data_IF_581724827877
#
_entry.id   IF_581724827877
#
_cell.length_a   1.000
_cell.length_b   1.000
_cell.length_c   1.000
_cell.angle_alpha   90.00
_cell.angle_beta   90.00
_cell.angle_gamma   90.00
#
_symmetry.space_group_name_H-M   'P 1'
#
loop_
_entity.id
_entity.type
_entity.pdbx_description
1 polymer ?
2 water ?
#
# COMPACT_ATOMS: atom_id res chain seq x y z
N UNK A 57 -13.72 -26.13 13.57
CA UNK A 57 -13.63 -24.67 13.47
C UNK A 57 -13.51 -24.02 14.84
N UNK A 58 -12.31 -23.55 15.16
CA UNK A 58 -12.03 -22.88 16.43
C UNK A 58 -11.80 -21.40 16.16
N UNK A 59 -12.41 -20.55 16.97
CA UNK A 59 -12.29 -19.11 16.85
C UNK A 59 -11.79 -18.53 18.17
N UNK A 60 -10.77 -17.69 18.09
CA UNK A 60 -10.20 -17.03 19.27
C UNK A 60 -10.23 -15.53 19.09
N UNK A 61 -10.57 -14.81 20.16
CA UNK A 61 -10.58 -13.34 20.16
C UNK A 61 -10.07 -12.85 21.50
N UNK A 62 -8.77 -13.00 21.75
CA UNK A 62 -8.23 -12.60 23.07
C UNK A 62 -8.36 -11.10 23.29
N UNK A 63 -8.75 -10.73 24.51
CA UNK A 63 -8.96 -9.34 24.88
C UNK A 63 -7.72 -8.69 25.48
N UNK A 64 -6.71 -9.47 25.84
CA UNK A 64 -5.49 -8.93 26.46
C UNK A 64 -4.29 -9.72 25.97
N UNK A 65 -3.10 -9.25 26.35
CA UNK A 65 -1.88 -10.00 26.06
C UNK A 65 -1.88 -11.34 26.80
N UNK A 66 -2.33 -11.35 28.05
CA UNK A 66 -2.32 -12.59 28.83
C UNK A 66 -3.21 -13.66 28.20
N UNK A 67 -4.36 -13.25 27.66
CA UNK A 67 -5.23 -14.22 26.99
C UNK A 67 -4.61 -14.70 25.69
N UNK A 68 -3.96 -13.82 24.93
CA UNK A 68 -3.27 -14.24 23.69
C UNK A 68 -2.15 -15.23 24.02
N UNK A 69 -1.39 -14.92 25.07
CA UNK A 69 -0.33 -15.85 25.43
C UNK A 69 -0.89 -17.22 25.76
N UNK A 70 -2.02 -17.27 26.47
CA UNK A 70 -2.65 -18.55 26.81
C UNK A 70 -3.08 -19.29 25.55
N UNK A 71 -3.57 -18.56 24.55
CA UNK A 71 -4.01 -19.19 23.31
C UNK A 71 -2.84 -19.87 22.61
N UNK A 72 -1.73 -19.15 22.44
CA UNK A 72 -0.57 -19.69 21.76
C UNK A 72 0.02 -20.87 22.54
N UNK A 73 0.13 -20.73 23.87
CA UNK A 73 0.65 -21.82 24.68
C UNK A 73 -0.27 -23.04 24.65
N UNK A 74 -1.59 -22.80 24.63
CA UNK A 74 -2.53 -23.91 24.58
C UNK A 74 -2.47 -24.64 23.24
N UNK A 75 -2.22 -23.91 22.15
CA UNK A 75 -2.11 -24.51 20.84
C UNK A 75 -0.77 -25.20 20.62
N UNK A 76 0.27 -24.78 21.33
CA UNK A 76 1.58 -25.42 21.17
C UNK A 76 1.61 -26.78 21.85
N UNK A 77 0.97 -26.92 23.00
CA UNK A 77 0.90 -28.22 23.67
C UNK A 77 0.15 -29.24 22.82
N UNK A 78 -1.04 -28.87 22.36
CA UNK A 78 -1.82 -29.74 21.48
C UNK A 78 -1.23 -29.84 20.08
N UNK A 79 -0.16 -29.08 19.80
CA UNK A 79 0.47 -29.06 18.48
C UNK A 79 -0.54 -28.71 17.39
N UNK A 80 -1.54 -27.91 17.75
CA UNK A 80 -2.59 -27.52 16.82
C UNK A 80 -2.06 -26.44 15.88
N UNK A 81 -2.95 -25.80 15.14
CA UNK A 81 -2.60 -24.77 14.19
C UNK A 81 -3.47 -23.55 14.44
N UNK A 82 -2.85 -22.37 14.42
CA UNK A 82 -3.54 -21.11 14.59
C UNK A 82 -3.20 -20.19 13.42
N UNK A 83 -4.17 -19.35 13.06
CA UNK A 83 -4.01 -18.41 11.95
C UNK A 83 -4.35 -17.01 12.44
N UNK A 84 -3.37 -16.13 12.64
CA UNK A 84 -3.68 -14.73 12.94
C UNK A 84 -4.40 -14.07 11.78
N UNK A 85 -5.37 -13.22 12.11
CA UNK A 85 -6.26 -12.64 11.11
C UNK A 85 -5.57 -11.51 10.35
N UNK A 86 -5.38 -10.37 11.02
CA UNK A 86 -4.76 -9.23 10.38
C UNK A 86 -3.37 -8.94 10.91
N UNK A 87 -2.46 -9.91 10.79
CA UNK A 87 -1.14 -9.77 11.38
C UNK A 87 -0.02 -10.06 10.39
N UNK A 88 -0.34 -10.24 9.11
CA UNK A 88 0.71 -10.51 8.14
C UNK A 88 0.13 -10.78 6.78
N UNK A 89 0.84 -11.60 6.02
CA UNK A 89 0.43 -11.96 4.67
C UNK A 89 -0.85 -12.78 4.69
N UNK A 90 -1.80 -12.40 3.84
CA UNK A 90 -3.06 -13.13 3.73
C UNK A 90 -2.88 -14.42 2.93
N UNK A 97 -9.66 -23.52 5.88
CA UNK A 97 -8.48 -24.11 6.50
C UNK A 97 -8.83 -24.70 7.86
N UNK A 98 -8.09 -25.73 8.26
CA UNK A 98 -8.30 -26.36 9.56
C UNK A 98 -7.76 -25.53 10.72
N UNK A 99 -6.95 -24.51 10.44
CA UNK A 99 -6.34 -23.72 11.49
C UNK A 99 -7.38 -22.91 12.26
N UNK A 100 -7.14 -22.77 13.55
CA UNK A 100 -7.98 -21.91 14.38
C UNK A 100 -7.67 -20.44 14.14
N UNK A 101 -8.73 -19.66 13.99
CA UNK A 101 -8.60 -18.23 13.76
C UNK A 101 -8.40 -17.51 15.09
N UNK A 102 -7.41 -16.62 15.14
CA UNK A 102 -7.14 -15.80 16.30
C UNK A 102 -7.18 -14.34 15.85
N UNK A 103 -8.16 -13.60 16.35
CA UNK A 103 -8.41 -12.22 15.95
C UNK A 103 -7.97 -11.29 17.07
N UNK A 104 -7.17 -10.28 16.72
CA UNK A 104 -6.59 -9.35 17.67
C UNK A 104 -7.37 -8.04 17.78
N UNK A 105 -8.57 -7.98 17.20
CA UNK A 105 -9.31 -6.72 17.12
C UNK A 105 -9.66 -6.15 18.50
N UNK A 106 -9.70 -6.97 19.54
CA UNK A 106 -10.02 -6.50 20.88
C UNK A 106 -8.81 -6.01 21.66
N UNK A 107 -7.59 -6.32 21.20
CA UNK A 107 -6.37 -5.76 21.79
C UNK A 107 -6.05 -4.47 21.04
N UNK A 108 -6.76 -3.40 21.43
CA UNK A 108 -6.75 -2.18 20.63
C UNK A 108 -6.55 -0.91 21.45
N UNK A 109 -5.93 -0.99 22.63
CA UNK A 109 -5.86 0.17 23.51
C UNK A 109 -4.48 0.80 23.46
N UNK A 110 -4.46 2.14 23.53
CA UNK A 110 -3.22 2.87 23.69
C UNK A 110 -2.70 2.69 25.11
N UNK A 111 -1.46 2.23 25.24
CA UNK A 111 -0.88 1.93 26.54
C UNK A 111 -0.09 3.10 27.11
N UNK A 112 0.77 3.72 26.30
CA UNK A 112 1.62 4.82 26.76
C UNK A 112 1.74 5.86 25.66
N UNK A 113 1.75 7.13 26.05
CA UNK A 113 1.99 8.24 25.12
C UNK A 113 3.03 9.15 25.77
N UNK A 114 4.23 9.18 25.21
CA UNK A 114 5.32 10.04 25.69
C UNK A 114 5.37 11.25 24.78
N UNK A 115 4.84 12.38 25.25
CA UNK A 115 4.87 13.60 24.45
C UNK A 115 6.29 14.12 24.28
N UNK A 116 7.16 13.89 25.27
CA UNK A 116 8.51 14.44 25.21
C UNK A 116 9.36 13.75 24.16
N UNK A 117 9.30 12.41 24.12
CA UNK A 117 9.98 11.66 23.08
C UNK A 117 9.13 11.47 21.83
N UNK A 118 7.85 11.85 21.88
CA UNK A 118 6.94 11.71 20.74
C UNK A 118 6.83 10.24 20.31
N UNK A 119 6.60 9.36 21.28
CA UNK A 119 6.44 7.94 21.02
C UNK A 119 5.14 7.45 21.62
N UNK A 120 4.62 6.36 21.09
CA UNK A 120 3.37 5.77 21.57
C UNK A 120 3.54 4.25 21.60
N UNK A 121 3.03 3.63 22.66
CA UNK A 121 2.99 2.18 22.78
C UNK A 121 1.55 1.72 22.72
N UNK A 122 1.25 0.79 21.82
CA UNK A 122 -0.12 0.35 21.59
C UNK A 122 -0.15 -1.16 21.44
N UNK A 123 -1.30 -1.75 21.75
CA UNK A 123 -1.55 -3.13 21.38
C UNK A 123 -1.73 -3.24 19.87
N UNK A 124 -1.22 -4.33 19.29
CA UNK A 124 -1.08 -4.42 17.84
C UNK A 124 -2.40 -4.61 17.11
N UNK A 125 -3.50 -4.87 17.79
CA UNK A 125 -4.77 -4.97 17.11
C UNK A 125 -5.48 -3.66 16.87
N UNK A 126 -4.91 -2.54 17.32
CA UNK A 126 -5.58 -1.25 17.15
C UNK A 126 -5.56 -0.84 15.68
N UNK A 127 -6.63 -0.22 15.24
CA UNK A 127 -6.71 0.31 13.89
C UNK A 127 -6.03 1.68 13.81
N UNK A 128 -5.54 2.02 12.61
CA UNK A 128 -4.80 3.25 12.42
C UNK A 128 -5.63 4.46 12.84
N UNK A 129 -6.90 4.50 12.43
CA UNK A 129 -7.74 5.65 12.77
C UNK A 129 -7.92 5.77 14.28
N UNK A 130 -8.07 4.63 14.97
CA UNK A 130 -8.16 4.65 16.42
C UNK A 130 -6.88 5.16 17.06
N UNK A 131 -5.72 4.80 16.47
CA UNK A 131 -4.45 5.29 17.00
C UNK A 131 -4.33 6.79 16.83
N UNK A 132 -4.69 7.30 15.65
CA UNK A 132 -4.57 8.73 15.36
C UNK A 132 -5.48 9.54 16.29
N UNK A 133 -6.72 9.08 16.47
CA UNK A 133 -7.64 9.77 17.37
C UNK A 133 -7.18 9.72 18.82
N UNK A 134 -6.43 8.67 19.19
CA UNK A 134 -5.95 8.56 20.56
C UNK A 134 -4.84 9.54 20.88
N UNK A 135 -3.84 9.63 20.00
CA UNK A 135 -2.70 10.52 20.23
C UNK A 135 -2.94 11.92 19.71
N UNK A 136 -4.10 12.18 19.11
CA UNK A 136 -4.42 13.54 18.67
C UNK A 136 -4.49 14.50 19.85
N UNK A 137 -5.09 14.05 20.96
CA UNK A 137 -5.23 14.89 22.13
C UNK A 137 -3.89 15.28 22.74
N UNK A 138 -2.82 14.54 22.43
CA UNK A 138 -1.50 14.82 22.96
C UNK A 138 -0.61 15.58 21.97
N UNK A 139 -1.20 16.10 20.89
CA UNK A 139 -0.42 16.84 19.91
C UNK A 139 0.45 16.00 19.01
N UNK A 140 0.18 14.70 18.90
CA UNK A 140 1.01 13.79 18.13
C UNK A 140 0.20 13.18 16.99
N UNK A 141 0.92 12.78 15.95
CA UNK A 141 0.31 12.07 14.83
C UNK A 141 1.35 11.12 14.26
N UNK A 142 0.92 10.29 13.31
CA UNK A 142 1.82 9.33 12.70
C UNK A 142 2.68 9.98 11.63
N UNK A 143 3.89 9.45 11.48
CA UNK A 143 4.84 9.98 10.51
C UNK A 143 4.30 9.84 9.08
N UNK A 144 3.78 8.67 8.74
CA UNK A 144 3.21 8.46 7.42
C UNK A 144 2.01 7.53 7.54
N UNK A 145 1.21 7.49 6.47
CA UNK A 145 0.02 6.67 6.42
C UNK A 145 0.02 5.88 5.12
N UNK A 146 -0.29 4.59 5.21
CA UNK A 146 -0.40 3.73 4.04
C UNK A 146 -1.82 3.82 3.50
N UNK A 147 -2.13 2.97 2.52
CA UNK A 147 -3.50 2.88 2.04
C UNK A 147 -4.41 2.35 3.14
N UNK A 148 -5.56 3.01 3.31
CA UNK A 148 -6.60 2.62 4.26
C UNK A 148 -6.14 2.84 5.69
N UNK A 149 -6.88 3.65 6.44
CA UNK A 149 -6.73 3.75 7.89
C UNK A 149 -7.48 2.65 8.63
N UNK A 150 -7.98 1.65 7.90
CA UNK A 150 -8.82 0.60 8.46
C UNK A 150 -8.03 -0.64 8.86
N UNK A 151 -6.72 -0.64 8.69
CA UNK A 151 -5.91 -1.81 8.98
C UNK A 151 -5.36 -1.77 10.40
N UNK A 152 -5.14 -2.94 10.97
CA UNK A 152 -4.50 -3.04 12.27
C UNK A 152 -3.01 -2.75 12.14
N UNK A 153 -2.46 -2.07 13.14
CA UNK A 153 -1.08 -1.59 13.04
C UNK A 153 -0.10 -2.76 12.97
N UNK A 154 -0.37 -3.86 13.68
CA UNK A 154 0.54 -4.98 13.66
C UNK A 154 0.72 -5.60 12.29
N UNK A 155 -0.38 -5.75 11.55
CA UNK A 155 -0.28 -6.27 10.19
C UNK A 155 0.36 -5.31 9.22
N UNK A 156 0.11 -4.01 9.39
CA UNK A 156 0.72 -3.00 8.52
C UNK A 156 2.24 -3.05 8.62
N UNK A 157 2.75 -3.10 9.86
CA UNK A 157 4.20 -3.16 10.06
C UNK A 157 4.77 -4.47 9.50
N UNK A 158 4.10 -5.59 9.77
CA UNK A 158 4.63 -6.90 9.39
C UNK A 158 4.76 -7.08 7.88
N UNK A 159 4.05 -6.28 7.07
CA UNK A 159 4.18 -6.38 5.61
C UNK A 159 4.99 -5.24 5.01
N UNK A 160 5.52 -4.34 5.84
CA UNK A 160 6.32 -3.24 5.36
C UNK A 160 5.57 -2.20 4.56
N UNK A 161 4.37 -1.84 5.00
CA UNK A 161 3.59 -0.81 4.32
C UNK A 161 4.29 0.55 4.41
N UNK A 162 3.81 1.49 3.62
CA UNK A 162 4.53 2.74 3.41
C UNK A 162 3.56 3.82 2.96
N UNK A 163 4.00 5.07 3.12
CA UNK A 163 3.35 6.22 2.51
C UNK A 163 4.22 6.78 1.40
N UNK A 164 4.30 8.11 1.29
CA UNK A 164 5.17 8.74 0.30
C UNK A 164 5.99 9.85 0.96
N UNK A 165 7.14 10.14 0.36
CA UNK A 165 8.10 11.07 0.93
C UNK A 165 9.52 10.53 0.87
N UNK A 166 10.38 11.22 0.12
CA UNK A 166 11.71 10.69 -0.17
C UNK A 166 12.59 10.59 1.07
N UNK A 167 12.29 11.35 2.11
CA UNK A 167 13.02 11.27 3.37
C UNK A 167 12.24 10.54 4.46
N UNK A 168 11.03 10.06 4.16
CA UNK A 168 10.24 9.29 5.13
C UNK A 168 10.39 7.80 4.84
N UNK A 169 10.74 7.00 5.84
CA UNK A 169 10.93 5.56 5.62
C UNK A 169 9.60 4.84 5.70
N UNK A 170 9.55 3.55 5.34
CA UNK A 170 8.31 2.77 5.48
C UNK A 170 7.91 2.63 6.95
N UNK A 171 6.68 2.17 7.17
CA UNK A 171 6.09 2.14 8.51
C UNK A 171 6.90 1.24 9.45
N UNK A 172 7.45 0.14 8.93
CA UNK A 172 8.21 -0.77 9.79
C UNK A 172 9.43 -0.09 10.40
N UNK A 173 9.99 0.92 9.72
CA UNK A 173 11.12 1.66 10.25
C UNK A 173 10.73 2.59 11.39
N UNK A 174 9.43 2.88 11.53
CA UNK A 174 8.94 3.71 12.64
C UNK A 174 8.83 2.96 13.95
N UNK A 175 9.04 1.65 13.97
CA UNK A 175 8.84 0.84 15.16
C UNK A 175 10.12 0.84 15.99
N UNK A 176 10.00 1.22 17.26
CA UNK A 176 11.14 1.27 18.16
C UNK A 176 11.33 -0.05 18.90
N UNK A 177 10.24 -0.75 19.19
CA UNK A 177 10.29 -2.04 19.86
C UNK A 177 8.93 -2.70 19.70
N UNK A 178 8.87 -3.99 20.04
CA UNK A 178 7.60 -4.70 19.97
C UNK A 178 7.66 -5.94 20.85
N UNK A 179 6.47 -6.47 21.15
CA UNK A 179 6.32 -7.71 21.91
C UNK A 179 5.95 -8.83 20.95
N UNK A 180 6.76 -9.88 20.92
CA UNK A 180 6.56 -11.03 20.05
C UNK A 180 6.12 -12.22 20.90
N UNK A 181 4.90 -12.70 20.67
CA UNK A 181 4.41 -13.90 21.31
C UNK A 181 4.80 -15.08 20.43
N UNK A 182 5.85 -15.81 20.84
CA UNK A 182 6.38 -16.92 20.08
C UNK A 182 5.88 -18.25 20.64
N UNK A 183 5.57 -19.22 19.76
CA UNK A 183 5.08 -20.51 20.25
C UNK A 183 6.07 -21.25 21.15
N UNK A 184 7.37 -21.14 20.89
CA UNK A 184 8.38 -21.88 21.65
C UNK A 184 8.82 -21.16 22.92
N UNK A 185 9.27 -19.91 22.79
CA UNK A 185 9.91 -19.19 23.89
C UNK A 185 8.99 -18.19 24.57
N UNK A 186 7.68 -18.26 24.33
CA UNK A 186 6.79 -17.33 24.98
C UNK A 186 6.86 -15.94 24.37
N UNK A 187 6.65 -14.93 25.19
CA UNK A 187 6.65 -13.54 24.75
C UNK A 187 8.03 -12.93 24.95
N UNK A 188 8.56 -12.32 23.89
CA UNK A 188 9.87 -11.67 23.97
C UNK A 188 9.72 -10.21 23.55
N UNK A 189 10.53 -9.36 24.17
CA UNK A 189 10.60 -7.95 23.82
C UNK A 189 11.86 -7.73 22.99
N UNK A 190 11.70 -7.13 21.82
CA UNK A 190 12.79 -6.94 20.87
C UNK A 190 12.90 -5.47 20.51
N UNK A 191 14.13 -5.00 20.36
CA UNK A 191 14.43 -3.60 20.01
C UNK A 191 15.88 -3.56 19.51
N UNK A 192 16.37 -2.36 19.23
CA UNK A 192 17.76 -2.25 18.79
C UNK A 192 18.76 -2.58 19.90
N UNK A 193 18.31 -2.70 21.15
CA UNK A 193 19.19 -3.06 22.26
C UNK A 193 18.81 -4.38 22.90
N UNK A 194 17.71 -5.02 22.49
CA UNK A 194 17.28 -6.31 23.02
C UNK A 194 17.08 -7.25 21.83
N UNK A 195 18.05 -8.14 21.60
CA UNK A 195 18.07 -9.03 20.45
C UNK A 195 17.84 -8.27 19.14
N UNK A 196 18.75 -7.36 18.77
CA UNK A 196 18.51 -6.53 17.59
C UNK A 196 18.48 -7.32 16.29
N UNK A 197 19.23 -8.43 16.20
CA UNK A 197 19.20 -9.24 15.00
C UNK A 197 17.81 -9.80 14.75
N UNK A 198 17.14 -10.26 15.81
CA UNK A 198 15.77 -10.74 15.68
C UNK A 198 14.78 -9.59 15.56
N UNK A 199 15.10 -8.43 16.16
CA UNK A 199 14.20 -7.29 16.09
C UNK A 199 14.01 -6.82 14.65
N UNK A 200 15.11 -6.60 13.93
CA UNK A 200 15.02 -6.09 12.57
C UNK A 200 14.42 -7.13 11.62
N UNK A 201 14.73 -8.42 11.84
CA UNK A 201 14.15 -9.47 11.02
C UNK A 201 12.64 -9.54 11.21
N UNK A 202 12.17 -9.47 12.45
CA UNK A 202 10.75 -9.66 12.74
C UNK A 202 9.92 -8.40 12.55
N UNK A 203 10.54 -7.22 12.44
CA UNK A 203 9.79 -6.00 12.19
C UNK A 203 8.98 -6.12 10.91
N UNK A 204 9.61 -6.57 9.83
CA UNK A 204 8.92 -6.88 8.59
C UNK A 204 8.94 -8.39 8.41
N UNK A 205 8.52 -9.11 9.44
CA UNK A 205 8.57 -10.56 9.51
C UNK A 205 7.43 -11.31 8.86
N UNK A 206 6.50 -10.60 8.21
CA UNK A 206 5.42 -11.20 7.43
C UNK A 206 4.49 -12.07 8.28
N UNK A 207 4.55 -11.91 9.60
CA UNK A 207 3.70 -12.68 10.48
C UNK A 207 4.17 -14.10 10.73
N UNK A 208 5.41 -14.42 10.40
CA UNK A 208 5.87 -15.80 10.46
C UNK A 208 6.68 -16.14 11.69
N UNK A 209 7.32 -15.14 12.28
CA UNK A 209 8.16 -15.37 13.46
C UNK A 209 7.37 -15.35 14.76
N UNK A 210 6.11 -14.96 14.72
CA UNK A 210 5.31 -14.87 15.92
C UNK A 210 4.18 -13.88 15.73
N UNK A 211 3.31 -13.82 16.73
CA UNK A 211 2.20 -12.89 16.73
C UNK A 211 2.64 -11.61 17.45
N UNK A 212 2.67 -10.49 16.73
CA UNK A 212 3.03 -9.21 17.32
C UNK A 212 1.87 -8.75 18.19
N UNK A 213 2.14 -8.57 19.49
CA UNK A 213 1.11 -8.22 20.46
C UNK A 213 1.10 -6.74 20.83
N UNK A 214 2.28 -6.10 20.86
CA UNK A 214 2.39 -4.68 21.18
C UNK A 214 3.54 -4.09 20.38
N UNK A 215 3.40 -2.81 20.00
CA UNK A 215 4.46 -2.08 19.30
C UNK A 215 4.60 -0.69 19.90
N UNK A 216 5.84 -0.19 19.92
CA UNK A 216 6.14 1.19 20.28
C UNK A 216 6.55 1.92 19.01
N UNK A 217 5.82 2.99 18.69
CA UNK A 217 6.01 3.72 17.44
C UNK A 217 6.65 5.07 17.70
N UNK A 218 7.54 5.47 16.81
CA UNK A 218 8.06 6.83 16.80
C UNK A 218 7.05 7.74 16.07
N UNK A 219 6.54 8.74 16.77
CA UNK A 219 5.58 9.68 16.21
C UNK A 219 6.25 11.03 15.94
N UNK A 220 5.46 11.95 15.39
CA UNK A 220 5.87 13.31 15.12
C UNK A 220 4.76 14.23 15.60
N UNK A 221 5.05 15.54 15.60
CA UNK A 221 4.07 16.52 16.03
C UNK A 221 2.93 16.61 15.02
N UNK A 222 1.72 16.80 15.51
CA UNK A 222 0.56 16.96 14.64
C UNK A 222 0.63 18.32 13.94
N UNK A 223 0.63 18.30 12.61
CA UNK A 223 0.84 19.50 11.81
C UNK A 223 -0.22 19.63 10.73
N UNK A 224 -0.63 20.87 10.46
CA UNK A 224 -1.48 21.15 9.30
C UNK A 224 -0.61 21.14 8.05
N UNK A 225 -1.12 20.52 6.98
CA UNK A 225 -0.39 20.37 5.74
C UNK A 225 -1.13 21.05 4.59
N UNK A 226 -0.35 21.61 3.67
CA UNK A 226 -0.87 22.19 2.42
C UNK A 226 -0.65 21.16 1.32
N UNK A 227 -1.74 20.72 0.69
CA UNK A 227 -1.67 19.77 -0.42
C UNK A 227 -1.84 20.52 -1.73
N UNK A 228 -0.81 20.48 -2.57
CA UNK A 228 -0.81 21.16 -3.86
C UNK A 228 -0.97 20.14 -4.98
N UNK A 229 -1.94 20.36 -5.86
CA UNK A 229 -2.20 19.51 -7.01
C UNK A 229 -1.92 20.29 -8.29
N UNK A 230 -1.01 19.80 -9.10
CA UNK A 230 -0.72 20.40 -10.40
C UNK A 230 -0.66 19.31 -11.46
N UNK A 231 -0.77 19.72 -12.72
CA UNK A 231 -0.60 18.81 -13.85
C UNK A 231 0.67 19.21 -14.58
N UNK A 232 1.35 18.21 -15.13
CA UNK A 232 2.61 18.44 -15.82
C UNK A 232 2.78 17.34 -16.86
N UNK A 233 4.03 17.09 -17.25
CA UNK A 233 4.35 16.08 -18.24
C UNK A 233 5.69 15.46 -17.86
N UNK A 234 5.97 14.29 -18.45
CA UNK A 234 7.19 13.56 -18.12
C UNK A 234 8.42 14.41 -18.45
N UNK A 235 8.39 15.13 -19.57
CA UNK A 235 9.55 15.92 -19.97
C UNK A 235 9.80 17.08 -19.01
N UNK A 236 8.73 17.76 -18.57
CA UNK A 236 8.89 18.82 -17.59
C UNK A 236 9.27 18.26 -16.22
N UNK A 237 8.73 17.08 -15.87
CA UNK A 237 9.04 16.46 -14.58
C UNK A 237 10.52 16.08 -14.50
N UNK A 238 11.07 15.58 -15.61
CA UNK A 238 12.47 15.16 -15.61
C UNK A 238 13.41 16.34 -15.33
N UNK A 239 12.98 17.56 -15.67
CA UNK A 239 13.82 18.72 -15.39
C UNK A 239 13.78 19.12 -13.92
N UNK A 240 12.66 18.86 -13.24
CA UNK A 240 12.46 19.32 -11.86
C UNK A 240 12.38 18.16 -10.87
N UNK A 241 12.78 16.95 -11.27
CA UNK A 241 12.57 15.78 -10.42
C UNK A 241 13.41 15.87 -9.15
N UNK A 242 14.70 16.17 -9.28
CA UNK A 242 15.56 16.27 -8.10
C UNK A 242 15.05 17.35 -7.15
N UNK A 243 14.61 18.48 -7.68
CA UNK A 243 14.02 19.53 -6.84
C UNK A 243 12.71 19.05 -6.22
N UNK A 244 11.89 18.33 -6.99
CA UNK A 244 10.59 17.88 -6.49
C UNK A 244 10.75 16.95 -5.29
N UNK A 245 11.68 15.99 -5.37
CA UNK A 245 11.84 15.03 -4.29
C UNK A 245 12.52 15.61 -3.08
N UNK A 246 13.42 16.59 -3.27
CA UNK A 246 14.25 17.12 -2.20
C UNK A 246 13.57 18.22 -1.40
N UNK A 247 12.69 19.00 -2.02
CA UNK A 247 12.12 20.19 -1.39
C UNK A 247 10.69 19.98 -0.90
N UNK A 248 10.09 18.83 -1.19
CA UNK A 248 8.73 18.53 -0.75
C UNK A 248 8.76 17.37 0.23
N UNK A 249 8.06 17.54 1.35
CA UNK A 249 7.99 16.47 2.35
C UNK A 249 7.31 15.23 1.78
N UNK A 250 6.14 15.41 1.17
CA UNK A 250 5.42 14.34 0.51
C UNK A 250 5.22 14.71 -0.96
N UNK A 251 5.41 13.73 -1.84
CA UNK A 251 5.18 13.94 -3.28
C UNK A 251 4.82 12.61 -3.90
N UNK A 252 3.84 12.64 -4.80
CA UNK A 252 3.51 11.49 -5.64
C UNK A 252 3.13 11.96 -7.03
N UNK A 253 3.43 11.12 -8.02
CA UNK A 253 3.04 11.35 -9.40
C UNK A 253 1.93 10.38 -9.79
N UNK A 254 0.89 10.88 -10.45
CA UNK A 254 -0.21 10.08 -10.95
C UNK A 254 -0.18 10.12 -12.46
N UNK A 255 0.09 8.97 -13.09
CA UNK A 255 0.19 8.86 -14.53
C UNK A 255 -1.10 8.34 -15.12
N UNK A 256 -1.45 8.84 -16.30
CA UNK A 256 -2.70 8.50 -16.96
C UNK A 256 -2.37 7.79 -18.27
N UNK A 257 -2.59 6.47 -18.36
CA UNK A 257 -2.20 5.74 -19.57
C UNK A 257 -2.89 6.30 -20.81
N UNK A 258 -2.17 6.24 -21.93
CA UNK A 258 -2.59 6.72 -23.25
C UNK A 258 -2.69 8.24 -23.34
N UNK A 259 -2.28 8.97 -22.30
CA UNK A 259 -2.20 10.42 -22.34
C UNK A 259 -0.84 10.85 -21.82
N UNK A 260 -0.50 12.12 -22.08
CA UNK A 260 0.75 12.69 -21.62
C UNK A 260 0.60 13.45 -20.30
N UNK A 261 -0.61 13.53 -19.75
CA UNK A 261 -0.84 14.27 -18.52
C UNK A 261 -0.34 13.49 -17.32
N UNK A 262 0.43 14.15 -16.46
CA UNK A 262 0.89 13.59 -15.21
C UNK A 262 0.44 14.50 -14.09
N UNK A 263 -0.22 13.94 -13.08
CA UNK A 263 -0.69 14.70 -11.93
C UNK A 263 0.38 14.67 -10.85
N UNK A 264 0.77 15.85 -10.37
CA UNK A 264 1.76 15.98 -9.32
C UNK A 264 1.06 16.48 -8.06
N UNK A 265 1.19 15.74 -6.97
CA UNK A 265 0.61 16.10 -5.68
C UNK A 265 1.75 16.23 -4.67
N UNK A 266 1.88 17.41 -4.07
CA UNK A 266 2.84 17.64 -3.00
C UNK A 266 2.11 18.01 -1.72
N UNK A 267 2.70 17.62 -0.59
CA UNK A 267 2.18 17.98 0.73
C UNK A 267 3.33 18.46 1.60
N UNK A 268 3.14 19.62 2.23
CA UNK A 268 4.15 20.26 3.06
C UNK A 268 3.48 20.94 4.24
N UNK A 269 4.18 21.07 5.37
CA UNK A 269 3.59 21.77 6.52
C UNK A 269 3.25 23.21 6.18
N UNK A 270 2.18 23.71 6.80
CA UNK A 270 1.80 25.10 6.60
C UNK A 270 2.83 26.00 7.28
N UNK A 271 3.00 27.20 6.75
CA UNK A 271 3.79 28.21 7.44
C UNK A 271 3.01 28.75 8.63
N UNK A 272 3.66 28.76 9.80
CA UNK A 272 3.05 29.33 11.00
C UNK A 272 3.03 30.86 10.97
N UNK A 273 3.37 31.47 9.84
CA UNK A 273 3.38 32.92 9.69
C UNK A 273 2.52 33.36 8.51
N UNK A 274 2.89 32.98 7.29
CA UNK A 274 2.15 33.42 6.11
C UNK A 274 0.77 32.77 6.04
N UNK A 275 0.68 31.49 6.41
CA UNK A 275 -0.55 30.75 6.28
C UNK A 275 -0.63 30.04 4.95
N UNK A 282 -9.89 28.61 -9.85
CA UNK A 282 -9.79 28.78 -11.29
C UNK A 282 -11.04 28.21 -11.98
N UNK A 283 -11.17 26.89 -12.03
CA UNK A 283 -12.40 26.24 -12.48
C UNK A 283 -13.15 25.73 -11.24
N UNK A 284 -14.47 25.92 -11.25
CA UNK A 284 -15.27 25.39 -10.16
C UNK A 284 -15.28 23.86 -10.20
N UNK A 285 -15.68 23.26 -9.08
CA UNK A 285 -15.74 21.80 -9.01
C UNK A 285 -16.73 21.23 -10.01
N UNK A 286 -17.87 21.90 -10.18
CA UNK A 286 -18.84 21.47 -11.19
C UNK A 286 -18.31 21.69 -12.60
N UNK A 287 -17.52 22.75 -12.79
CA UNK A 287 -16.94 23.03 -14.10
C UNK A 287 -15.97 21.93 -14.52
N UNK A 288 -15.25 21.35 -13.55
CA UNK A 288 -14.27 20.31 -13.88
C UNK A 288 -14.91 18.96 -14.12
N UNK A 289 -16.08 18.70 -13.54
CA UNK A 289 -16.77 17.43 -13.69
C UNK A 289 -17.73 17.42 -14.88
N UNK A 290 -17.88 18.54 -15.58
CA UNK A 290 -18.92 18.65 -16.61
C UNK A 290 -18.70 17.64 -17.74
N UNK A 291 -17.48 17.60 -18.29
CA UNK A 291 -17.22 16.71 -19.41
C UNK A 291 -17.24 15.25 -18.99
N UNK A 292 -16.92 14.96 -17.72
CA UNK A 292 -17.01 13.60 -17.23
C UNK A 292 -18.46 13.16 -17.11
N UNK A 293 -19.34 14.07 -16.66
CA UNK A 293 -20.75 13.73 -16.49
C UNK A 293 -21.42 13.50 -17.84
N UNK A 294 -20.98 14.19 -18.90
CA UNK A 294 -21.62 14.01 -20.20
C UNK A 294 -21.00 12.87 -21.00
N UNK A 295 -19.71 12.58 -20.80
CA UNK A 295 -19.14 11.38 -21.40
C UNK A 295 -19.83 10.13 -20.85
N UNK A 296 -20.19 10.16 -19.57
CA UNK A 296 -20.95 9.05 -19.00
C UNK A 296 -22.31 8.91 -19.68
N UNK A 297 -22.97 10.03 -19.96
CA UNK A 297 -24.25 9.99 -20.66
C UNK A 297 -24.10 9.47 -22.09
N UNK A 298 -23.07 9.93 -22.80
CA UNK A 298 -22.82 9.44 -24.15
C UNK A 298 -22.48 7.96 -24.13
N UNK A 299 -21.78 7.49 -23.09
CA UNK A 299 -21.51 6.07 -22.94
C UNK A 299 -22.75 5.32 -22.48
N UNK A 300 -23.52 5.89 -21.56
CA UNK A 300 -24.75 5.27 -21.08
C UNK A 300 -25.80 5.17 -22.16
N UNK A 301 -25.67 5.92 -23.25
CA UNK A 301 -26.58 5.86 -24.38
C UNK A 301 -26.03 5.04 -25.54
N UNK A 302 -24.73 4.74 -25.55
CA UNK A 302 -24.07 4.02 -26.64
C UNK A 302 -23.90 2.54 -26.37
N UNK A 303 -23.50 2.17 -25.15
CA UNK A 303 -23.22 0.77 -24.83
C UNK A 303 -24.46 -0.01 -24.42
N UNK A 304 -25.33 0.58 -23.59
CA UNK A 304 -26.59 -0.02 -23.21
C UNK A 304 -27.71 0.78 -23.88
N UNK A 305 -28.09 0.46 -25.11
CA UNK A 305 -29.14 1.24 -25.79
C UNK A 305 -30.51 1.06 -25.19
N UNK A 306 -30.75 0.01 -24.42
CA UNK A 306 -32.04 -0.20 -23.79
C UNK A 306 -32.10 0.37 -22.38
N UNK A 307 -31.13 1.20 -22.00
CA UNK A 307 -31.13 1.85 -20.70
C UNK A 307 -31.31 3.35 -20.92
N UNK A 308 -31.37 4.11 -19.82
CA UNK A 308 -31.39 5.57 -19.88
C UNK A 308 -32.64 6.08 -20.59
N UNK A 309 -33.78 5.41 -20.35
CA UNK A 309 -35.06 5.97 -20.78
C UNK A 309 -35.25 7.37 -20.21
N UNK A 310 -34.61 7.64 -19.08
CA UNK A 310 -34.46 8.97 -18.52
C UNK A 310 -33.22 8.93 -17.63
N UNK A 311 -33.07 9.94 -16.77
CA UNK A 311 -32.11 9.86 -15.70
C UNK A 311 -32.68 9.14 -14.47
N UNK A 312 -33.83 8.49 -14.62
CA UNK A 312 -34.54 7.87 -13.52
C UNK A 312 -34.35 6.36 -13.44
N UNK A 313 -33.66 5.75 -14.40
CA UNK A 313 -33.23 4.36 -14.24
C UNK A 313 -31.93 4.25 -13.47
N UNK A 314 -31.54 5.35 -12.83
CA UNK A 314 -30.30 5.34 -12.03
C UNK A 314 -30.31 6.59 -11.16
N UNK A 315 -29.76 6.54 -9.94
CA UNK A 315 -29.76 7.68 -9.03
C UNK A 315 -29.07 8.88 -9.66
N UNK A 316 -29.32 10.05 -9.07
CA UNK A 316 -28.77 11.29 -9.61
C UNK A 316 -27.26 11.21 -9.71
N UNK A 317 -26.75 11.28 -10.94
CA UNK A 317 -25.31 11.17 -11.17
C UNK A 317 -24.57 12.36 -10.58
N UNK A 318 -25.22 13.52 -10.50
CA UNK A 318 -24.66 14.63 -9.75
C UNK A 318 -24.57 14.25 -8.28
N UNK A 319 -23.62 14.88 -7.57
CA UNK A 319 -23.22 14.57 -6.21
C UNK A 319 -22.43 13.27 -6.10
N UNK A 320 -22.13 12.60 -7.22
CA UNK A 320 -21.14 11.54 -7.24
C UNK A 320 -19.76 12.15 -7.42
N UNK A 321 -18.78 11.62 -6.69
CA UNK A 321 -17.41 12.11 -6.82
C UNK A 321 -16.82 11.65 -8.15
N UNK A 322 -15.65 12.20 -8.46
CA UNK A 322 -14.96 11.79 -9.68
C UNK A 322 -14.56 10.32 -9.62
N UNK A 323 -14.08 9.88 -8.46
CA UNK A 323 -13.69 8.48 -8.30
C UNK A 323 -14.86 7.54 -8.53
N UNK A 324 -16.04 7.89 -8.00
CA UNK A 324 -17.22 7.09 -8.24
C UNK A 324 -17.68 7.18 -9.69
N UNK A 325 -17.49 8.34 -10.33
CA UNK A 325 -17.83 8.47 -11.74
C UNK A 325 -16.91 7.63 -12.62
N UNK A 326 -15.61 7.64 -12.31
CA UNK A 326 -14.66 6.82 -13.06
C UNK A 326 -15.03 5.35 -12.95
N UNK A 327 -15.41 4.89 -11.75
CA UNK A 327 -15.79 3.50 -11.56
C UNK A 327 -17.03 3.15 -12.38
N UNK A 328 -18.03 4.04 -12.39
CA UNK A 328 -19.22 3.80 -13.22
C UNK A 328 -18.86 3.80 -14.70
N UNK A 329 -17.99 4.72 -15.13
CA UNK A 329 -17.64 4.83 -16.54
C UNK A 329 -16.93 3.57 -17.03
N UNK A 330 -15.89 3.16 -16.31
CA UNK A 330 -15.12 1.99 -16.73
C UNK A 330 -15.97 0.73 -16.77
N UNK A 331 -16.93 0.61 -15.84
CA UNK A 331 -17.73 -0.61 -15.73
C UNK A 331 -18.59 -0.86 -16.96
N UNK A 332 -18.83 0.15 -17.79
CA UNK A 332 -19.67 -0.05 -18.98
C UNK A 332 -18.99 -0.95 -20.00
N UNK A 333 -17.66 -0.91 -20.09
CA UNK A 333 -16.90 -1.77 -20.98
C UNK A 333 -15.43 -1.75 -20.57
N UNK A 334 -15.07 -2.43 -19.47
CA UNK A 334 -13.74 -2.23 -18.88
C UNK A 334 -12.62 -2.88 -19.68
N UNK A 335 -12.90 -3.84 -20.55
CA UNK A 335 -11.85 -4.51 -21.30
C UNK A 335 -11.70 -3.99 -22.72
N UNK A 336 -12.42 -2.94 -23.09
CA UNK A 336 -12.28 -2.31 -24.40
C UNK A 336 -11.28 -1.16 -24.28
N UNK A 337 -10.13 -1.31 -24.94
CA UNK A 337 -9.10 -0.27 -24.86
C UNK A 337 -9.59 1.04 -25.46
N UNK A 338 -10.47 0.99 -26.46
CA UNK A 338 -11.00 2.22 -27.05
C UNK A 338 -11.84 2.98 -26.05
N UNK A 339 -12.65 2.27 -25.25
CA UNK A 339 -13.45 2.94 -24.24
C UNK A 339 -12.59 3.45 -23.10
N UNK A 340 -11.59 2.67 -22.69
CA UNK A 340 -10.71 3.09 -21.58
C UNK A 340 -9.91 4.33 -21.98
N UNK A 341 -9.47 4.39 -23.24
CA UNK A 341 -8.78 5.58 -23.74
C UNK A 341 -9.66 6.81 -23.58
N UNK A 342 -10.94 6.69 -23.93
CA UNK A 342 -11.86 7.81 -23.78
C UNK A 342 -12.03 8.19 -22.31
N UNK A 343 -12.13 7.20 -21.42
CA UNK A 343 -12.25 7.50 -20.00
C UNK A 343 -10.98 8.18 -19.49
N UNK A 344 -9.81 7.66 -19.89
CA UNK A 344 -8.55 8.23 -19.43
C UNK A 344 -8.34 9.65 -19.96
N UNK A 345 -8.79 9.92 -21.19
CA UNK A 345 -8.68 11.27 -21.71
C UNK A 345 -9.62 12.23 -21.00
N UNK A 346 -10.79 11.74 -20.58
CA UNK A 346 -11.67 12.55 -19.73
C UNK A 346 -11.04 12.80 -18.37
N UNK A 347 -10.33 11.81 -17.83
CA UNK A 347 -9.67 11.98 -16.54
C UNK A 347 -8.56 13.02 -16.62
N UNK A 348 -7.75 12.97 -17.69
CA UNK A 348 -6.71 13.97 -17.87
C UNK A 348 -7.29 15.38 -17.93
N UNK A 349 -8.43 15.53 -18.61
CA UNK A 349 -9.07 16.84 -18.70
C UNK A 349 -9.64 17.26 -17.35
N UNK A 350 -10.10 16.30 -16.53
CA UNK A 350 -10.59 16.63 -15.20
C UNK A 350 -9.47 17.18 -14.32
N UNK A 351 -8.30 16.52 -14.34
CA UNK A 351 -7.20 16.97 -13.50
C UNK A 351 -6.64 18.30 -13.98
N UNK A 352 -6.67 18.57 -15.28
CA UNK A 352 -6.22 19.86 -15.79
C UNK A 352 -7.07 20.99 -15.22
N UNK A 353 -8.34 20.73 -14.91
CA UNK A 353 -9.23 21.72 -14.34
C UNK A 353 -9.33 21.60 -12.82
N UNK A 354 -8.40 20.88 -12.18
CA UNK A 354 -8.47 20.60 -10.75
C UNK A 354 -7.18 20.97 -10.03
N UNK A 355 -6.39 21.88 -10.60
CA UNK A 355 -5.23 22.39 -9.89
C UNK A 355 -5.68 23.29 -8.74
N UNK A 356 -4.85 23.36 -7.72
CA UNK A 356 -5.13 24.22 -6.59
C UNK A 356 -4.52 23.68 -5.32
N UNK A 357 -4.95 24.26 -4.21
CA UNK A 357 -4.41 23.94 -2.89
C UNK A 357 -5.52 23.45 -1.97
N UNK A 358 -5.13 22.57 -1.04
CA UNK A 358 -5.98 22.11 0.04
C UNK A 358 -5.19 22.12 1.33
N UNK A 359 -5.88 22.43 2.43
CA UNK A 359 -5.26 22.49 3.75
C UNK A 359 -6.03 21.54 4.67
N UNK A 360 -5.30 20.64 5.31
CA UNK A 360 -5.87 19.74 6.30
C UNK A 360 -4.75 19.23 7.19
N UNK A 361 -5.15 18.47 8.22
CA UNK A 361 -4.18 17.81 9.07
C UNK A 361 -3.59 16.61 8.34
N UNK A 362 -2.39 16.20 8.76
CA UNK A 362 -1.63 15.21 8.01
C UNK A 362 -2.39 13.90 7.85
N UNK A 363 -3.19 13.52 8.84
CA UNK A 363 -3.92 12.25 8.76
C UNK A 363 -5.04 12.30 7.73
N UNK A 364 -5.70 13.44 7.56
CA UNK A 364 -6.77 13.57 6.59
C UNK A 364 -6.27 13.98 5.20
N UNK A 365 -5.02 14.41 5.08
CA UNK A 365 -4.42 14.69 3.78
C UNK A 365 -3.74 13.44 3.22
N UNK A 366 -3.04 12.69 4.08
CA UNK A 366 -2.32 11.49 3.65
C UNK A 366 -3.13 10.21 3.81
N UNK A 367 -4.22 10.23 4.57
CA UNK A 367 -5.07 9.06 4.67
C UNK A 367 -6.00 8.90 3.48
N UNK A 368 -6.57 7.71 3.36
CA UNK A 368 -7.49 7.37 2.27
C UNK A 368 -8.83 6.94 2.86
N UNK A 369 -9.93 7.36 2.23
CA UNK A 369 -11.26 7.21 2.83
C UNK A 369 -12.23 6.52 1.87
N UNK A 370 -12.58 5.27 2.17
CA UNK A 370 -13.62 4.54 1.46
C UNK A 370 -13.54 4.53 -0.06
N UNK A 371 -12.70 3.68 -0.63
CA UNK A 371 -12.66 3.57 -2.08
C UNK A 371 -13.56 2.50 -2.68
N UNK A 372 -12.95 1.38 -3.06
CA UNK A 372 -13.72 0.29 -3.63
C UNK A 372 -12.87 -0.93 -3.83
N UNK A 373 -13.40 -1.86 -4.63
CA UNK A 373 -12.68 -3.09 -4.95
C UNK A 373 -11.81 -2.87 -6.17
N UNK A 374 -10.59 -3.37 -6.12
CA UNK A 374 -9.62 -3.13 -7.18
C UNK A 374 -8.47 -4.11 -7.05
N UNK A 375 -7.90 -4.47 -8.20
CA UNK A 375 -6.64 -5.20 -8.25
C UNK A 375 -5.50 -4.21 -8.31
N UNK A 376 -4.49 -4.42 -7.47
CA UNK A 376 -3.33 -3.54 -7.41
C UNK A 376 -2.07 -4.39 -7.35
N UNK A 377 -1.09 -4.06 -8.18
CA UNK A 377 0.26 -4.61 -8.09
C UNK A 377 1.22 -3.44 -7.88
N UNK A 378 1.89 -3.41 -6.73
CA UNK A 378 2.85 -2.37 -6.42
C UNK A 378 4.22 -3.00 -6.23
N UNK A 379 5.22 -2.44 -6.92
CA UNK A 379 6.59 -2.90 -6.82
C UNK A 379 7.48 -1.79 -6.27
N UNK A 380 8.59 -2.21 -5.66
CA UNK A 380 9.56 -1.31 -5.05
C UNK A 380 10.92 -1.53 -5.71
N UNK A 381 11.54 -0.45 -6.17
CA UNK A 381 12.80 -0.55 -6.89
C UNK A 381 13.66 0.66 -6.58
N UNK A 382 14.98 0.50 -6.57
CA UNK A 382 15.86 1.60 -6.15
C UNK A 382 15.82 2.75 -7.15
N UNK A 383 15.97 3.96 -6.62
CA UNK A 383 15.91 5.17 -7.43
C UNK A 383 17.12 6.08 -7.17
N UNK A 384 18.20 5.53 -6.60
CA UNK A 384 19.40 6.30 -6.35
C UNK A 384 19.43 6.98 -4.99
N UNK A 385 19.90 8.24 -4.96
CA UNK A 385 19.99 9.04 -3.75
C UNK A 385 19.38 10.42 -4.03
N UNK A 386 18.98 11.11 -2.95
CA UNK A 386 18.50 12.48 -3.13
C UNK A 386 19.57 13.39 -3.71
N UNK A 387 20.82 13.15 -3.33
CA UNK A 387 21.93 13.95 -3.87
C UNK A 387 22.26 13.57 -5.30
N UNK A 388 21.89 12.37 -5.74
CA UNK A 388 22.17 11.92 -7.10
C UNK A 388 21.10 10.93 -7.52
N UNK A 389 19.91 11.40 -7.89
CA UNK A 389 18.85 10.49 -8.33
C UNK A 389 19.24 9.81 -9.63
N UNK A 390 19.04 8.49 -9.67
CA UNK A 390 19.41 7.74 -10.87
C UNK A 390 18.50 8.04 -12.05
N UNK A 391 17.35 8.66 -11.81
CA UNK A 391 16.32 8.94 -12.80
C UNK A 391 15.71 7.66 -13.39
N UNK A 392 16.04 6.50 -12.83
CA UNK A 392 15.43 5.26 -13.28
C UNK A 392 14.03 5.06 -12.73
N UNK A 393 13.62 5.85 -11.73
CA UNK A 393 12.23 5.78 -11.30
C UNK A 393 11.29 6.32 -12.38
N UNK A 394 11.72 7.35 -13.12
CA UNK A 394 10.92 7.89 -14.20
C UNK A 394 11.00 6.99 -15.43
N UNK A 395 12.19 6.43 -15.70
CA UNK A 395 12.36 5.59 -16.89
C UNK A 395 11.53 4.32 -16.81
N UNK A 396 11.37 3.77 -15.59
CA UNK A 396 10.46 2.64 -15.40
C UNK A 396 9.06 2.98 -15.89
N UNK A 397 8.58 4.18 -15.57
CA UNK A 397 7.24 4.60 -16.00
C UNK A 397 7.19 4.77 -17.51
N UNK A 398 8.24 5.35 -18.10
CA UNK A 398 8.28 5.52 -19.54
C UNK A 398 8.15 4.19 -20.27
N UNK A 399 8.82 3.15 -19.77
CA UNK A 399 8.72 1.84 -20.40
C UNK A 399 7.39 1.18 -20.11
N UNK A 400 6.83 1.41 -18.91
CA UNK A 400 5.54 0.82 -18.57
C UNK A 400 4.42 1.35 -19.45
N UNK A 401 4.35 2.67 -19.62
CA UNK A 401 3.35 3.25 -20.51
C UNK A 401 3.56 2.77 -21.95
N UNK A 402 4.80 2.50 -22.34
CA UNK A 402 5.08 1.97 -23.67
C UNK A 402 4.53 0.56 -23.82
N UNK A 403 4.68 -0.28 -22.79
CA UNK A 403 4.17 -1.64 -22.86
C UNK A 403 2.65 -1.67 -22.93
N UNK A 404 1.99 -0.80 -22.16
CA UNK A 404 0.53 -0.74 -22.16
C UNK A 404 0.02 -0.45 -23.57
N UNK A 405 0.62 0.54 -24.25
CA UNK A 405 0.16 0.93 -25.57
C UNK A 405 0.58 -0.06 -26.64
N UNK A 406 1.74 -0.71 -26.47
CA UNK A 406 2.16 -1.72 -27.44
C UNK A 406 1.25 -2.94 -27.39
N UNK A 407 0.86 -3.38 -26.19
CA UNK A 407 0.04 -4.56 -26.01
C UNK A 407 -1.45 -4.25 -25.95
N UNK A 408 -1.85 -2.99 -26.09
CA UNK A 408 -3.26 -2.60 -26.07
C UNK A 408 -3.94 -3.00 -24.77
N UNK A 409 -3.21 -2.92 -23.66
CA UNK A 409 -3.80 -3.23 -22.36
C UNK A 409 -4.81 -2.15 -21.99
N UNK A 410 -6.05 -2.51 -21.61
CA UNK A 410 -7.03 -1.50 -21.19
C UNK A 410 -6.76 -1.01 -19.78
N UNK A 411 -5.66 -0.29 -19.62
CA UNK A 411 -5.18 0.12 -18.30
C UNK A 411 -5.81 1.43 -17.89
N UNK A 412 -6.53 1.49 -16.77
CA UNK A 412 -7.15 2.76 -16.36
C UNK A 412 -6.23 3.59 -15.49
N UNK A 413 -6.67 4.78 -15.12
CA UNK A 413 -5.86 5.67 -14.29
C UNK A 413 -6.23 5.55 -12.82
N UNK A 414 -5.32 5.87 -11.89
CA UNK A 414 -3.95 6.29 -12.17
C UNK A 414 -2.94 5.18 -11.93
N UNK A 415 -1.81 5.25 -12.63
CA UNK A 415 -0.61 4.53 -12.21
C UNK A 415 0.09 5.41 -11.19
N UNK A 416 0.18 4.93 -9.95
CA UNK A 416 0.60 5.74 -8.82
C UNK A 416 2.08 5.50 -8.52
N UNK A 417 2.85 6.58 -8.43
CA UNK A 417 4.27 6.52 -8.12
C UNK A 417 4.54 7.27 -6.82
N UNK A 418 5.17 6.59 -5.87
CA UNK A 418 5.54 7.16 -4.58
C UNK A 418 7.01 6.86 -4.30
N UNK A 419 7.53 7.47 -3.23
CA UNK A 419 8.92 7.28 -2.84
C UNK A 419 9.01 7.07 -1.32
N UNK A 420 10.04 6.35 -0.90
CA UNK A 420 10.37 6.18 0.51
C UNK A 420 11.88 6.18 0.67
N UNK A 421 12.32 6.49 1.89
CA UNK A 421 13.71 6.26 2.28
C UNK A 421 13.94 4.77 2.50
N UNK A 422 15.16 4.41 2.86
CA UNK A 422 15.48 3.00 3.08
C UNK A 422 14.88 2.51 4.39
N UNK A 423 14.81 1.18 4.51
CA UNK A 423 14.44 0.52 5.75
C UNK A 423 15.60 -0.33 6.23
N UNK A 424 15.71 -0.47 7.56
CA UNK A 424 16.71 -1.36 8.14
C UNK A 424 16.16 -2.76 8.41
N UNK A 425 14.89 -3.01 8.10
CA UNK A 425 14.35 -4.36 8.16
C UNK A 425 14.82 -5.13 6.92
N UNK A 426 15.60 -6.20 7.07
CA UNK A 426 16.16 -6.86 5.88
C UNK A 426 15.13 -7.50 4.97
N UNK A 427 13.95 -7.83 5.48
CA UNK A 427 12.90 -8.41 4.63
C UNK A 427 12.10 -7.34 3.90
N UNK A 428 12.35 -6.06 4.15
CA UNK A 428 11.62 -5.00 3.49
C UNK A 428 12.09 -4.85 2.04
N UNK A 429 11.18 -4.60 1.10
CA UNK A 429 11.60 -4.32 -0.28
C UNK A 429 12.47 -3.08 -0.41
N UNK A 430 12.40 -2.16 0.55
CA UNK A 430 13.24 -0.96 0.57
C UNK A 430 14.43 -1.12 1.50
N UNK A 431 14.85 -2.35 1.77
CA UNK A 431 16.01 -2.55 2.64
C UNK A 431 17.29 -2.18 1.89
N UNK A 432 18.21 -1.55 2.61
CA UNK A 432 19.52 -1.20 2.08
C UNK A 432 20.47 -0.85 3.23
N UNK A 433 21.74 -1.26 3.14
CA UNK A 433 22.71 -0.82 4.14
C UNK A 433 23.13 0.64 3.99
N UNK A 434 22.75 1.30 2.90
CA UNK A 434 23.08 2.69 2.66
C UNK A 434 21.93 3.57 3.15
N UNK A 435 22.21 4.45 4.09
CA UNK A 435 21.15 5.24 4.72
C UNK A 435 20.53 6.26 3.78
N UNK A 436 21.24 6.69 2.74
CA UNK A 436 20.71 7.70 1.83
C UNK A 436 20.06 7.09 0.59
N UNK A 437 19.90 5.78 0.53
CA UNK A 437 19.24 5.14 -0.61
C UNK A 437 17.74 5.43 -0.59
N UNK A 438 17.20 5.80 -1.75
CA UNK A 438 15.78 6.04 -1.88
C UNK A 438 15.19 5.00 -2.83
N UNK A 439 13.89 4.77 -2.68
CA UNK A 439 13.18 3.73 -3.42
C UNK A 439 11.90 4.31 -3.99
N UNK A 440 11.53 3.83 -5.18
CA UNK A 440 10.29 4.22 -5.82
C UNK A 440 9.30 3.06 -5.76
N UNK A 441 8.05 3.38 -5.40
CA UNK A 441 6.97 2.40 -5.36
C UNK A 441 5.94 2.78 -6.43
N UNK A 442 5.69 1.86 -7.35
CA UNK A 442 4.79 2.10 -8.47
C UNK A 442 3.67 1.07 -8.46
N UNK A 443 2.42 1.53 -8.45
CA UNK A 443 1.28 0.65 -8.45
C UNK A 443 0.41 0.73 -9.71
N UNK A 444 0.22 -0.40 -10.37
CA UNK A 444 -0.72 -0.52 -11.48
C UNK A 444 -2.05 -1.00 -10.93
N UNK A 445 -3.14 -0.60 -11.57
CA UNK A 445 -4.47 -0.83 -11.02
C UNK A 445 -5.44 -1.25 -12.13
N UNK A 446 -6.41 -2.08 -11.75
CA UNK A 446 -7.61 -2.29 -12.53
C UNK A 446 -8.78 -2.38 -11.56
N UNK A 447 -9.92 -1.79 -11.95
CA UNK A 447 -11.05 -1.67 -11.05
C UNK A 447 -12.02 -2.83 -11.24
N UNK A 448 -12.65 -3.24 -10.14
CA UNK A 448 -13.59 -4.35 -10.15
C UNK A 448 -14.99 -3.85 -9.82
N UNK A 449 -15.92 -3.91 -10.75
CA UNK A 449 -17.30 -3.52 -10.45
C UNK A 449 -18.01 -4.60 -9.64
N UNK A 450 -18.80 -4.15 -8.66
CA UNK A 450 -19.62 -5.08 -7.89
C UNK A 450 -20.77 -5.57 -8.75
N UNK A 451 -20.93 -6.89 -8.86
CA UNK A 451 -22.01 -7.42 -9.65
C UNK A 451 -21.77 -8.77 -10.27
N UNK A 452 -21.72 -8.82 -11.60
CA UNK A 452 -21.58 -10.08 -12.31
C UNK A 452 -20.23 -10.72 -12.00
N UNK A 453 -20.26 -11.94 -11.47
CA UNK A 453 -19.02 -12.68 -11.26
C UNK A 453 -18.32 -13.01 -12.55
N UNK A 454 -19.06 -13.05 -13.67
CA UNK A 454 -18.45 -13.35 -14.96
C UNK A 454 -17.52 -12.24 -15.41
N UNK A 455 -17.97 -10.98 -15.29
CA UNK A 455 -17.11 -9.87 -15.67
C UNK A 455 -15.97 -9.67 -14.68
N UNK A 456 -16.21 -9.95 -13.39
CA UNK A 456 -15.12 -9.88 -12.41
C UNK A 456 -14.03 -10.89 -12.72
N UNK A 457 -14.39 -12.04 -13.30
CA UNK A 457 -13.40 -13.04 -13.65
C UNK A 457 -12.56 -12.62 -14.85
N UNK A 458 -13.20 -12.01 -15.86
CA UNK A 458 -12.45 -11.59 -17.03
C UNK A 458 -11.56 -10.38 -16.74
N UNK A 459 -12.00 -9.48 -15.87
CA UNK A 459 -11.13 -8.38 -15.46
C UNK A 459 -9.92 -8.92 -14.69
N UNK A 460 -10.15 -9.88 -13.79
CA UNK A 460 -9.05 -10.49 -13.05
C UNK A 460 -8.05 -11.15 -13.98
N UNK A 461 -8.56 -11.84 -15.01
CA UNK A 461 -7.68 -12.45 -16.00
C UNK A 461 -6.84 -11.40 -16.72
N UNK A 462 -7.46 -10.31 -17.15
CA UNK A 462 -6.71 -9.26 -17.82
C UNK A 462 -5.69 -8.60 -16.87
N UNK A 463 -6.02 -8.49 -15.58
CA UNK A 463 -5.10 -7.85 -14.66
C UNK A 463 -3.83 -8.68 -14.44
N UNK A 464 -3.99 -10.00 -14.29
CA UNK A 464 -2.82 -10.85 -14.07
C UNK A 464 -1.93 -10.92 -15.30
N UNK A 465 -2.51 -10.76 -16.49
CA UNK A 465 -1.70 -10.61 -17.70
C UNK A 465 -1.01 -9.25 -17.72
N UNK A 466 -1.74 -8.20 -17.33
CA UNK A 466 -1.15 -6.88 -17.16
C UNK A 466 0.00 -6.91 -16.15
N UNK A 467 -0.22 -7.56 -15.01
CA UNK A 467 0.83 -7.68 -14.00
C UNK A 467 2.02 -8.50 -14.52
N UNK A 468 1.75 -9.59 -15.24
CA UNK A 468 2.83 -10.45 -15.71
C UNK A 468 3.73 -9.75 -16.72
N UNK A 469 3.17 -8.87 -17.55
CA UNK A 469 3.99 -8.12 -18.51
C UNK A 469 5.02 -7.26 -17.79
N UNK A 470 4.60 -6.53 -16.76
CA UNK A 470 5.56 -5.75 -15.98
C UNK A 470 6.57 -6.66 -15.30
N UNK A 471 6.11 -7.81 -14.80
CA UNK A 471 7.01 -8.72 -14.09
C UNK A 471 8.08 -9.28 -15.01
N UNK A 472 7.70 -9.68 -16.22
CA UNK A 472 8.65 -10.33 -17.13
C UNK A 472 9.49 -9.34 -17.94
N UNK A 473 8.99 -8.13 -18.18
CA UNK A 473 9.73 -7.15 -18.98
C UNK A 473 10.39 -6.05 -18.16
N UNK A 474 10.13 -5.95 -16.87
CA UNK A 474 10.68 -4.80 -16.15
C UNK A 474 11.37 -5.14 -14.83
N UNK A 475 10.79 -6.06 -14.03
CA UNK A 475 11.19 -6.17 -12.62
C UNK A 475 12.67 -6.54 -12.48
N UNK A 476 13.12 -7.59 -13.17
CA UNK A 476 14.52 -8.00 -13.01
C UNK A 476 15.47 -6.92 -13.51
N UNK A 477 15.05 -6.15 -14.53
CA UNK A 477 15.91 -5.12 -15.08
C UNK A 477 16.08 -3.94 -14.13
N UNK A 478 15.03 -3.60 -13.37
CA UNK A 478 15.08 -2.46 -12.45
C UNK A 478 15.30 -2.88 -11.01
N UNK A 479 15.56 -4.17 -10.76
CA UNK A 479 15.71 -4.71 -9.41
C UNK A 479 14.48 -4.41 -8.57
N UNK A 480 13.31 -4.68 -9.14
CA UNK A 480 12.03 -4.38 -8.52
C UNK A 480 11.47 -5.63 -7.85
N UNK A 481 10.91 -5.44 -6.65
CA UNK A 481 10.32 -6.52 -5.87
C UNK A 481 8.97 -6.07 -5.36
N UNK A 482 8.02 -7.01 -5.33
CA UNK A 482 6.63 -6.66 -5.09
C UNK A 482 6.38 -6.37 -3.61
N UNK A 483 5.45 -5.44 -3.36
CA UNK A 483 4.94 -5.20 -2.03
C UNK A 483 4.40 -6.50 -1.43
N UNK A 484 4.78 -6.79 -0.18
CA UNK A 484 4.42 -8.07 0.43
C UNK A 484 2.91 -8.23 0.58
N UNK A 485 2.18 -7.13 0.75
CA UNK A 485 0.73 -7.23 0.87
C UNK A 485 0.05 -7.56 -0.46
N UNK A 486 0.73 -7.32 -1.58
CA UNK A 486 0.15 -7.54 -2.91
C UNK A 486 0.74 -8.74 -3.64
N UNK A 487 1.68 -9.45 -3.02
CA UNK A 487 2.39 -10.49 -3.75
C UNK A 487 1.47 -11.67 -4.03
N UNK A 488 1.57 -12.21 -5.23
CA UNK A 488 0.76 -13.34 -5.68
C UNK A 488 1.67 -14.51 -5.99
N UNK A 489 1.28 -15.69 -5.52
CA UNK A 489 2.08 -16.90 -5.76
C UNK A 489 1.67 -17.50 -7.10
N UNK A 490 2.62 -17.80 -7.98
CA UNK A 490 2.26 -18.39 -9.28
C UNK A 490 1.84 -19.85 -9.15
N UNK A 491 0.98 -20.27 -10.06
CA UNK A 491 0.50 -21.66 -10.05
C UNK A 491 1.46 -22.59 -10.78
N UNK A 492 2.06 -22.13 -11.88
CA UNK A 492 3.04 -22.95 -12.58
C UNK A 492 4.30 -23.10 -11.74
N UNK A 493 4.81 -24.33 -11.66
CA UNK A 493 5.97 -24.59 -10.83
C UNK A 493 7.24 -23.96 -11.39
N UNK A 494 7.31 -23.79 -12.72
CA UNK A 494 8.46 -23.14 -13.32
C UNK A 494 8.59 -21.69 -12.85
N UNK A 495 7.49 -20.94 -12.92
CA UNK A 495 7.51 -19.57 -12.41
C UNK A 495 7.67 -19.54 -10.89
N UNK A 496 7.13 -20.54 -10.20
CA UNK A 496 7.26 -20.60 -8.74
C UNK A 496 8.71 -20.81 -8.32
N UNK A 497 9.40 -21.76 -8.96
CA UNK A 497 10.81 -21.99 -8.63
C UNK A 497 11.65 -20.74 -8.90
N UNK A 498 11.35 -20.03 -9.99
CA UNK A 498 12.09 -18.81 -10.31
C UNK A 498 11.86 -17.74 -9.26
N UNK A 499 10.63 -17.61 -8.77
CA UNK A 499 10.33 -16.61 -7.75
C UNK A 499 11.04 -16.92 -6.44
N UNK A 500 11.11 -18.20 -6.06
CA UNK A 500 11.78 -18.58 -4.84
C UNK A 500 13.27 -18.27 -4.90
N UNK A 501 13.89 -18.55 -6.06
CA UNK A 501 15.31 -18.23 -6.23
C UNK A 501 15.53 -16.72 -6.25
N UNK A 502 14.59 -15.98 -6.86
CA UNK A 502 14.75 -14.54 -6.96
C UNK A 502 14.68 -13.87 -5.59
N UNK A 503 13.68 -14.25 -4.78
CA UNK A 503 13.60 -13.74 -3.42
C UNK A 503 14.82 -14.13 -2.61
N UNK A 504 15.38 -15.32 -2.87
CA UNK A 504 16.54 -15.78 -2.12
C UNK A 504 17.77 -14.93 -2.43
N UNK A 505 17.80 -14.28 -3.58
CA UNK A 505 18.92 -13.43 -3.98
C UNK A 505 18.77 -12.00 -3.47
N UNK A 506 17.61 -11.62 -2.92
CA UNK A 506 17.38 -10.26 -2.44
C UNK A 506 17.22 -10.17 -0.94
N UNK A 507 16.65 -11.18 -0.30
CA UNK A 507 16.34 -11.17 1.12
C UNK A 507 17.06 -12.34 1.81
N UNK A 508 17.33 -12.22 3.12
CA UNK A 508 17.98 -13.33 3.85
C UNK A 508 16.99 -14.43 4.21
N UNK A 509 16.67 -15.26 3.22
CA UNK A 509 15.70 -16.33 3.41
C UNK A 509 16.23 -17.36 4.40
N UNK A 510 17.53 -17.66 4.35
CA UNK A 510 18.10 -18.66 5.24
C UNK A 510 18.02 -18.22 6.70
N UNK A 511 18.40 -16.97 6.97
CA UNK A 511 18.28 -16.46 8.32
C UNK A 511 16.82 -16.38 8.75
N UNK A 512 15.92 -16.08 7.82
CA UNK A 512 14.50 -15.98 8.14
C UNK A 512 13.94 -17.35 8.51
N UNK A 513 14.22 -18.37 7.69
CA UNK A 513 13.71 -19.70 7.97
C UNK A 513 14.35 -20.31 9.21
N UNK A 514 15.60 -19.94 9.50
CA UNK A 514 16.26 -20.43 10.71
C UNK A 514 15.53 -19.93 11.96
N UNK A 515 15.20 -18.64 11.99
CA UNK A 515 14.46 -18.09 13.13
C UNK A 515 13.05 -18.65 13.23
N UNK A 516 12.42 -18.95 12.08
CA UNK A 516 11.10 -19.57 12.10
C UNK A 516 11.16 -20.94 12.75
N UNK A 517 12.16 -21.76 12.40
CA UNK A 517 12.28 -23.09 12.95
C UNK A 517 12.55 -23.05 14.46
N UNK A 518 13.34 -22.07 14.90
CA UNK A 518 13.67 -21.93 16.31
C UNK A 518 12.49 -21.42 17.13
N UNK A 519 11.79 -20.39 16.64
CA UNK A 519 10.69 -19.81 17.39
C UNK A 519 9.40 -20.61 17.27
N UNK A 520 9.25 -21.44 16.24
CA UNK A 520 8.05 -22.22 16.00
C UNK A 520 8.43 -23.58 15.44
N UNK A 521 8.92 -24.49 16.28
CA UNK A 521 9.32 -25.81 15.76
C UNK A 521 8.15 -26.67 15.33
N UNK A 522 7.00 -26.58 16.00
CA UNK A 522 5.82 -27.38 15.67
C UNK A 522 5.00 -26.79 14.53
N UNK A 523 5.48 -25.71 13.90
CA UNK A 523 4.87 -25.16 12.69
C UNK A 523 3.43 -24.73 12.92
N UNK A 524 3.15 -24.19 14.11
CA UNK A 524 1.81 -23.73 14.44
C UNK A 524 1.46 -22.48 13.65
N UNK A 525 2.45 -21.62 13.41
CA UNK A 525 2.27 -20.36 12.68
C UNK A 525 2.90 -20.52 11.29
N UNK A 526 2.17 -21.18 10.40
CA UNK A 526 2.66 -21.42 9.05
C UNK A 526 1.52 -21.25 8.06
N UNK A 527 1.79 -20.52 6.97
CA UNK A 527 0.86 -20.34 5.88
C UNK A 527 1.32 -21.15 4.68
N UNK A 528 0.38 -21.41 3.76
CA UNK A 528 0.78 -21.92 2.46
C UNK A 528 1.60 -20.90 1.69
N UNK A 529 1.24 -19.63 1.82
CA UNK A 529 1.96 -18.57 1.09
C UNK A 529 3.41 -18.47 1.55
N UNK A 530 3.62 -18.39 2.88
CA UNK A 530 4.99 -18.30 3.39
C UNK A 530 5.79 -19.55 3.04
N UNK A 531 5.19 -20.72 3.16
CA UNK A 531 5.89 -21.95 2.81
C UNK A 531 6.21 -22.01 1.31
N UNK A 532 5.40 -21.36 0.48
CA UNK A 532 5.67 -21.30 -0.95
C UNK A 532 6.70 -20.24 -1.30
N UNK A 533 6.72 -19.12 -0.57
CA UNK A 533 7.69 -18.06 -0.83
C UNK A 533 9.07 -18.44 -0.35
N UNK A 534 9.17 -19.07 0.82
CA UNK A 534 10.44 -19.38 1.46
C UNK A 534 10.43 -20.84 1.88
N UNK A 535 10.70 -21.77 0.94
CA UNK A 535 10.76 -23.20 1.26
C UNK A 535 12.00 -23.54 2.09
#
# INVERSE_FOLDING_TARGET
MHHHHHHGKPIPNPLLGLDSTENLYFQGIDPFTMYAPLPEDLHTVSNWSGTHEVQTRVFHQPESLAQLEEVVREANAKKARIRPVGSGLSPNGIGLSRAGMVNLALMDRVLEVDKERRTVRVEAGIRVQQLVDGIKEHGLTLQNFASIREQQIGGIVQVGAHGTGARLPPIDEQVISMKLVTPATGTIEVSKEKDPELFYLARCGLGGLGVVAEVTLQCVDRQELVEHTTVSTIQEIKKNHKKFLSENKHVKYLYIPYTDTVVVVTCNPVSKWKGPPKFKPKYTADEALQHVRQLYQESLQKYRPDVKSSNEDEPDINELSFTELRDKLLALDPLNKDHVIKVNQAEAEFWKKSEGYRVGWSDEILGFDCGGQQWVSETCYPAGTLSKPSMKDIEYIEELKQLIEKEHIPAPAPIEQRWTARSKSPMSPASSPAEDDIFSWVGIIMYLPTGDARQRKEITEEFFHYRRMTQEWLWDRYSAYEHWAKIEVPKDNEELAALQARLRKRFPVDAYNTARRELDPNKILSNNKLDKLFPSSDSQ
#
